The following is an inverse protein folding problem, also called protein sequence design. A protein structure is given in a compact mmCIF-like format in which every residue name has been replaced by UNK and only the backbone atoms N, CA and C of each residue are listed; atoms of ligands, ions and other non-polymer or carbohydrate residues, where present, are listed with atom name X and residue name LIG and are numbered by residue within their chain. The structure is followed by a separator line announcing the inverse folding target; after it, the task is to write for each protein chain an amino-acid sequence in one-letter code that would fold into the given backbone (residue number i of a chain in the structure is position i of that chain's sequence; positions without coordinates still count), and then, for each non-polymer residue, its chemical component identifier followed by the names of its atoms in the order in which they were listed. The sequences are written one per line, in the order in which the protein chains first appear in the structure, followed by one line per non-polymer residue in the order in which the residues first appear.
data_IF_384343283704
#
_entry.id   IF_384343283704
#
_cell.length_a   1.000
_cell.length_b   1.000
_cell.length_c   1.000
_cell.angle_alpha   90.00
_cell.angle_beta   90.00
_cell.angle_gamma   90.00
#
_symmetry.space_group_name_H-M   'P 1'
#
loop_
_entity.id
_entity.type
_entity.pdbx_description
1 polymer ?
#
# COMPACT_ATOMS: atom_id res chain seq x y z
N UNK A 1 14.27 13.84 13.76
CA UNK A 1 13.17 13.01 13.76
C UNK A 1 13.36 13.32 15.69
N UNK A 2 14.70 13.56 16.39
CA UNK A 2 14.36 14.61 17.42
C UNK A 2 13.67 15.40 18.28
N UNK A 3 12.93 15.92 17.46
CA UNK A 3 11.76 17.08 17.72
C UNK A 3 10.32 16.31 18.18
N UNK A 4 10.15 14.68 17.65
CA UNK A 4 9.21 14.26 18.00
C UNK A 4 9.41 13.09 19.00
N UNK A 5 10.14 12.88 19.97
CA UNK A 5 10.16 11.92 20.91
C UNK A 5 10.11 12.30 21.84
N UNK A 6 9.89 14.35 22.22
CA UNK A 6 9.45 14.70 23.17
C UNK A 6 8.47 15.28 23.60
N UNK A 7 7.61 14.97 22.50
CA UNK A 7 6.25 15.32 22.36
C UNK A 7 5.34 14.60 23.13
N UNK A 8 4.72 14.83 24.26
CA UNK A 8 3.19 14.23 24.88
C UNK A 8 2.17 13.52 24.05
N UNK A 9 1.15 12.97 24.18
CA UNK A 9 0.35 12.25 23.31
C UNK A 9 -0.47 13.27 23.14
N UNK A 10 -0.82 14.37 24.12
CA UNK A 10 -1.58 15.41 23.24
C UNK A 10 -1.13 16.30 22.60
N UNK A 11 -0.21 16.83 22.65
CA UNK A 11 0.76 17.67 21.82
C UNK A 11 0.62 17.00 20.17
N UNK A 12 1.30 15.51 20.23
CA UNK A 12 0.66 14.84 19.14
C UNK A 12 -0.31 14.62 18.82
N UNK A 13 -0.98 14.38 19.25
CA UNK A 13 -2.79 15.03 18.86
C UNK A 13 -3.39 15.88 18.30
N UNK A 14 -2.80 16.59 19.07
CA UNK A 14 -3.17 18.17 18.38
C UNK A 14 -2.25 18.64 17.11
N UNK A 15 -1.32 18.52 17.26
CA UNK A 15 -0.22 19.28 15.89
C UNK A 15 -0.56 18.05 14.45
N UNK A 16 -0.80 16.47 14.74
CA UNK A 16 -0.60 15.61 13.92
C UNK A 16 -1.84 15.12 13.21
N UNK A 17 -2.79 14.73 14.37
CA UNK A 17 -4.23 14.12 14.46
C UNK A 17 -5.01 15.24 14.14
N UNK A 18 -5.67 16.43 14.70
CA UNK A 18 -6.11 17.15 14.31
C UNK A 18 -6.14 17.84 12.58
N UNK A 19 -5.53 17.75 12.49
CA UNK A 19 -5.15 18.45 10.94
C UNK A 19 -5.57 17.55 9.93
N UNK A 20 -4.65 16.14 10.24
CA UNK A 20 -5.16 14.99 9.33
C UNK A 20 -6.80 14.63 9.08
N UNK A 21 -7.30 14.73 10.36
CA UNK A 21 -9.21 14.69 10.63
C UNK A 21 -9.58 15.54 9.80
N UNK A 22 -9.40 16.94 9.59
CA UNK A 22 -10.05 17.89 9.01
C UNK A 22 -9.96 17.75 7.18
N UNK A 23 -8.83 16.94 6.95
CA UNK A 23 -8.52 16.53 5.46
C UNK A 23 -9.56 15.40 4.93
N UNK A 24 -10.16 14.91 5.73
CA UNK A 24 -11.91 14.27 5.61
C UNK A 24 -12.87 14.75 5.48
N UNK A 25 -12.83 15.78 6.49
CA UNK A 25 -14.71 16.42 6.23
C UNK A 25 -15.17 16.41 4.45
N UNK A 26 -16.25 16.23 4.49
CA UNK A 26 -16.93 16.66 3.64
C UNK A 26 -16.62 15.22 2.45
N UNK A 27 -15.62 14.62 2.47
CA UNK A 27 -15.16 13.31 1.85
C UNK A 27 -16.38 12.15 2.26
N UNK A 28 -16.04 11.50 0.62
CA UNK A 28 -16.87 10.16 0.95
C UNK A 28 -15.80 9.20 1.05
N UNK A 29 -15.73 7.85 1.81
CA UNK A 29 -14.80 6.68 1.87
C UNK A 29 -16.06 5.45 1.91
N UNK A 30 -15.68 4.45 1.36
CA UNK A 30 -16.63 2.72 2.08
C UNK A 30 -15.70 2.65 3.14
N UNK A 31 -16.90 1.95 3.83
CA UNK A 31 -16.49 1.96 5.36
C UNK A 31 -16.17 0.09 4.86
N UNK A 32 -15.23 -0.19 5.54
CA UNK A 32 -14.18 -1.52 5.74
C UNK A 32 -13.13 -2.17 6.97
N UNK A 33 -13.59 -3.13 6.83
CA UNK A 33 -12.89 -3.72 7.73
C UNK A 33 -13.30 -3.91 9.50
N UNK A 34 -14.64 -3.35 9.57
CA UNK A 34 -15.07 -3.71 11.31
C UNK A 34 -15.51 -4.95 11.47
N UNK A 35 -15.36 -5.47 12.16
CA UNK A 35 -14.96 -7.20 12.96
C UNK A 35 -16.30 -7.51 13.80
N UNK A 36 -16.88 -6.37 14.49
CA UNK A 36 -17.39 -6.73 15.73
C UNK A 36 -18.99 -7.12 14.43
N UNK A 37 -19.76 -7.62 14.69
CA UNK A 37 -21.29 -8.52 14.28
C UNK A 37 -22.15 -7.45 13.80
N UNK A 38 -22.41 -6.34 14.53
CA UNK A 38 -23.02 -4.51 13.75
C UNK A 38 -22.20 -3.92 12.91
N UNK A 39 -20.35 -4.26 13.37
CA UNK A 39 -19.79 -3.16 12.76
C UNK A 39 -19.61 -4.00 10.83
N UNK A 40 -19.78 -5.03 10.93
CA UNK A 40 -19.99 -6.25 9.46
C UNK A 40 -20.50 -5.50 8.71
N UNK A 41 -22.01 -5.50 9.43
CA UNK A 41 -23.16 -4.76 8.97
C UNK A 41 -22.78 -3.33 8.13
N UNK A 42 -22.07 -2.93 8.64
CA UNK A 42 -21.38 -1.36 7.36
C UNK A 42 -20.26 -1.95 6.78
N UNK A 43 -19.56 -2.86 6.31
CA UNK A 43 -18.67 -3.35 5.71
C UNK A 43 -19.15 -2.59 3.89
N UNK A 44 -18.74 -2.18 2.94
CA UNK A 44 -19.08 -2.15 2.02
C UNK A 44 -19.56 -1.23 1.60
N UNK A 45 -20.34 -0.36 2.21
CA UNK A 45 -21.28 1.23 2.19
C UNK A 45 -20.77 1.78 1.84
N UNK A 46 -20.83 3.13 1.77
CA UNK A 46 -20.40 4.71 1.21
C UNK A 46 -20.95 5.35 2.71
N UNK A 47 -19.90 6.02 3.20
CA UNK A 47 -19.96 6.93 4.23
C UNK A 47 -19.78 8.17 3.60
N UNK A 48 -20.02 9.57 4.13
CA UNK A 48 -19.35 10.68 3.84
C UNK A 48 -18.85 11.09 5.78
N UNK A 49 -17.45 12.21 6.04
CA UNK A 49 -16.96 12.52 6.91
C UNK A 49 -18.07 13.80 7.35
N UNK A 50 -18.61 13.74 8.61
CA UNK A 50 -19.34 15.01 8.86
C UNK A 50 -18.34 15.92 9.69
N UNK A 51 -17.51 15.56 10.64
CA UNK A 51 -17.04 16.20 11.77
C UNK A 51 -15.62 15.04 12.53
N UNK A 52 -15.19 15.89 13.48
CA UNK A 52 -14.07 14.69 14.77
C UNK A 52 -14.60 15.78 15.73
N UNK A 53 -14.15 15.19 16.89
CA UNK A 53 -13.78 15.59 17.89
C UNK A 53 -12.41 16.04 18.16
N UNK A 54 -11.90 17.03 18.59
CA UNK A 54 -10.40 17.26 18.84
C UNK A 54 -9.85 16.94 20.38
N UNK A 55 -10.81 16.85 21.23
CA UNK A 55 -10.48 16.49 23.08
C UNK A 55 -10.20 15.40 22.96
N UNK A 56 -8.47 14.81 23.01
CA UNK A 56 -7.64 13.75 23.15
C UNK A 56 -8.41 12.93 24.14
N UNK A 57 -8.83 13.85 25.48
CA UNK A 57 -9.26 12.92 26.94
C UNK A 57 -10.38 12.29 26.43
N UNK A 58 -11.58 12.68 25.20
CA UNK A 58 -12.90 11.74 25.51
C UNK A 58 -12.57 11.02 23.90
N UNK A 59 -11.91 11.23 23.14
CA UNK A 59 -11.57 10.55 21.82
C UNK A 59 -9.69 10.37 21.73
N UNK A 60 -9.00 9.64 22.26
CA UNK A 60 -7.95 9.38 22.01
C UNK A 60 -7.43 8.29 20.81
N UNK A 61 -8.26 8.15 20.34
CA UNK A 61 -8.33 7.49 19.21
C UNK A 61 -8.41 7.84 17.64
N UNK A 62 -8.72 9.48 18.12
CA UNK A 62 -9.09 10.31 17.16
C UNK A 62 -10.42 9.60 15.90
N UNK A 63 -11.16 9.41 16.15
CA UNK A 63 -12.42 8.61 15.51
C UNK A 63 -13.14 9.42 14.68
N UNK A 64 -13.34 9.53 13.82
CA UNK A 64 -14.02 10.42 13.21
C UNK A 64 -15.45 10.45 12.96
N UNK A 65 -16.52 11.16 12.93
CA UNK A 65 -18.23 11.57 12.78
C UNK A 65 -18.35 11.30 11.32
N UNK A 66 -18.84 9.75 10.90
CA UNK A 66 -18.93 9.43 9.86
C UNK A 66 -20.68 8.92 9.70
N UNK A 67 -21.71 9.48 8.74
CA UNK A 67 -22.82 9.38 8.21
C UNK A 67 -22.75 8.30 7.06
N UNK A 68 -23.36 7.13 6.99
CA UNK A 68 -23.69 6.20 6.23
C UNK A 68 -24.79 6.51 4.59
N UNK A 69 -24.59 6.88 3.35
CA UNK A 69 -25.13 7.10 2.62
C UNK A 69 -26.07 6.20 2.34
N UNK A 70 -27.49 6.28 2.40
CA UNK A 70 -27.93 5.08 2.00
C UNK A 70 -28.51 4.92 0.82
N UNK A 71 -29.17 4.13 -0.09
CA UNK A 71 -29.23 3.58 -1.73
C UNK A 71 -30.32 5.12 -1.89
N UNK A 72 -31.40 5.59 -1.29
CA UNK A 72 -32.21 6.47 -1.26
C UNK A 72 -31.39 8.04 -1.61
N UNK A 73 -30.24 7.97 -0.82
CA UNK A 73 -29.44 9.11 -1.08
C UNK A 73 -29.49 9.86 0.94
N UNK A 74 -30.63 9.15 1.03
CA UNK A 74 -30.94 9.68 2.86
C UNK A 74 -29.45 9.34 3.48
N UNK A 75 -28.91 10.13 4.50
CA UNK A 75 -27.94 9.70 5.22
C UNK A 75 -28.44 9.39 6.79
N UNK A 76 -27.73 8.42 7.02
CA UNK A 76 -27.60 7.84 8.51
C UNK A 76 -27.66 8.97 9.88
N UNK A 77 -27.72 8.53 10.78
CA UNK A 77 -27.35 9.42 12.13
C UNK A 77 -25.87 9.31 12.13
N UNK A 78 -25.24 10.36 12.61
CA UNK A 78 -23.48 10.34 12.74
C UNK A 78 -23.20 9.18 13.53
N UNK A 79 -22.27 8.34 13.32
CA UNK A 79 -21.72 7.75 14.07
C UNK A 79 -19.72 7.27 14.05
N UNK A 80 -19.37 6.93 14.97
CA UNK A 80 -18.03 7.22 15.29
C UNK A 80 -17.18 5.85 14.69
N UNK A 81 -16.31 6.58 13.44
CA UNK A 81 -15.24 5.43 12.93
C UNK A 81 -13.72 5.85 13.33
N UNK A 82 -12.86 4.52 12.62
CA UNK A 82 -11.42 4.80 13.07
C UNK A 82 -11.15 5.38 11.62
N UNK A 83 -10.24 6.22 10.96
CA UNK A 83 -9.83 6.36 10.18
C UNK A 83 -9.22 5.35 9.41
N UNK A 84 -8.95 4.11 10.01
CA UNK A 84 -8.24 2.93 9.52
C UNK A 84 -9.28 1.81 8.87
N UNK A 85 -10.45 2.29 8.81
CA UNK A 85 -11.88 1.69 8.52
C UNK A 85 -12.43 2.62 7.14
N UNK A 86 -11.99 4.15 7.11
CA UNK A 86 -12.49 4.51 5.79
C UNK A 86 -11.56 4.39 4.55
N UNK A 87 -12.12 3.26 3.69
CA UNK A 87 -11.29 3.19 2.78
C UNK A 87 -11.79 3.99 1.32
N UNK A 88 -10.95 4.63 0.62
CA UNK A 88 -10.85 5.24 -0.53
C UNK A 88 -11.61 4.71 -1.40
N UNK A 89 -13.06 5.51 -2.50
CA UNK A 89 -14.01 4.46 -3.24
C UNK A 89 -13.20 4.15 -4.82
N UNK A 90 -12.09 5.15 -4.86
CA UNK A 90 -11.55 5.04 -5.82
C UNK A 90 -10.77 3.87 -6.02
N UNK A 91 -10.29 2.77 -4.49
CA UNK A 91 -9.23 2.14 -4.41
C UNK A 91 -10.40 0.54 -4.69
N UNK A 92 -11.40 0.41 -5.09
CA UNK A 92 -11.96 -0.88 -5.24
C UNK A 92 -11.26 -1.63 -6.42
N UNK A 93 -10.36 -1.32 -7.24
CA UNK A 93 -9.74 -2.29 -7.87
C UNK A 93 -8.98 -3.25 -7.39
N UNK A 94 -8.29 -2.49 -5.88
CA UNK A 94 -7.46 -2.94 -5.05
C UNK A 94 -7.93 -4.58 -4.96
N UNK A 95 -8.88 -5.01 -4.56
CA UNK A 95 -9.47 -6.42 -4.41
C UNK A 95 -9.85 -7.00 -5.86
N UNK A 96 -10.20 -6.06 -6.46
CA UNK A 96 -10.35 -7.47 -7.92
C UNK A 96 -9.19 -7.87 -8.37
N UNK A 97 -7.79 -6.91 -7.94
CA UNK A 97 -6.99 -7.63 -9.04
C UNK A 97 -6.10 -8.68 -8.25
N UNK A 98 -6.29 -9.74 -6.91
CA UNK A 98 -6.68 -10.95 -6.71
C UNK A 98 -6.54 -12.28 -7.74
N UNK A 99 -7.43 -11.98 -8.56
CA UNK A 99 -8.14 -13.29 -8.97
C UNK A 99 -7.19 -14.05 -9.97
N UNK A 100 -6.06 -13.27 -10.37
CA UNK A 100 -5.26 -13.75 -11.40
C UNK A 100 -4.24 -13.84 -11.58
N UNK A 101 -3.13 -13.51 -10.44
CA UNK A 101 -1.76 -14.16 -10.44
C UNK A 101 -1.53 -15.01 -10.05
N UNK A 102 -0.53 -15.69 -10.42
CA UNK A 102 0.03 -17.01 -10.03
C UNK A 102 0.99 -16.63 -8.30
N UNK A 103 0.75 -17.39 -7.75
CA UNK A 103 1.91 -17.72 -6.56
C UNK A 103 3.25 -17.37 -6.70
N UNK A 104 3.91 -16.70 -6.03
CA UNK A 104 5.16 -16.09 -6.12
C UNK A 104 5.68 -17.75 -5.43
N UNK A 105 6.63 -18.14 -6.25
CA UNK A 105 7.83 -19.19 -5.30
C UNK A 105 8.40 -19.07 -4.20
N UNK A 106 8.01 -20.30 -3.29
CA UNK A 106 9.01 -20.19 -2.22
C UNK A 106 10.66 -20.12 -2.05
N UNK A 107 11.21 -19.87 -3.15
CA UNK A 107 12.24 -19.70 -3.59
C UNK A 107 12.05 -18.21 -4.13
N UNK A 108 11.66 -17.57 -4.26
CA UNK A 108 11.49 -16.46 -4.71
C UNK A 108 10.99 -15.77 -3.36
N UNK A 109 10.25 -16.48 -2.27
CA UNK A 109 9.51 -15.83 -1.17
C UNK A 109 11.18 -15.46 0.03
N UNK A 110 11.62 -16.60 -0.07
CA UNK A 110 12.76 -17.01 0.54
C UNK A 110 14.11 -16.40 0.15
N UNK A 111 14.12 -15.81 -0.67
CA UNK A 111 15.17 -14.68 -1.05
C UNK A 111 14.84 -13.33 -0.72
N UNK A 112 13.64 -12.76 -1.03
CA UNK A 112 13.14 -11.74 -0.52
C UNK A 112 13.07 -11.34 1.08
N UNK A 113 12.65 -12.65 1.79
CA UNK A 113 12.66 -12.51 3.44
C UNK A 113 13.94 -12.69 3.67
N UNK A 114 15.41 -13.05 2.79
CA UNK A 114 16.77 -12.90 3.62
C UNK A 114 17.43 -11.46 3.24
N UNK A 115 16.63 -11.17 2.13
CA UNK A 115 17.10 -9.66 1.42
C UNK A 115 16.86 -8.61 2.45
N UNK A 116 15.29 -8.57 2.89
CA UNK A 116 15.26 -8.13 4.47
C UNK A 116 14.98 -7.66 5.31
N UNK A 117 15.37 -9.05 6.13
CA UNK A 117 16.25 -9.53 7.14
C UNK A 117 17.85 -8.98 6.83
N UNK A 118 18.31 -8.79 6.22
CA UNK A 118 19.55 -8.19 5.63
C UNK A 118 19.95 -6.58 5.81
N UNK A 119 18.76 -6.33 5.38
CA UNK A 119 18.78 -4.53 5.13
C UNK A 119 18.08 -4.27 5.97
N UNK A 120 17.78 -4.76 7.00
CA UNK A 120 16.54 -4.54 8.56
C UNK A 120 17.53 -5.28 9.45
N UNK A 121 18.53 -4.27 10.19
CA UNK A 121 19.58 -5.09 11.56
C UNK A 121 18.97 -4.58 12.65
N UNK A 122 18.77 -5.55 13.65
CA UNK A 122 18.44 -5.11 14.88
C UNK A 122 19.02 -4.33 15.78
N UNK A 123 18.54 -2.97 16.01
CA UNK A 123 19.70 -2.17 16.42
C UNK A 123 19.05 -1.65 18.09
N UNK A 124 19.70 -1.36 18.84
CA UNK A 124 18.87 -0.86 20.30
C UNK A 124 17.71 0.27 19.82
N UNK A 125 16.77 0.17 20.39
CA UNK A 125 16.07 1.56 20.48
C UNK A 125 15.17 1.45 18.90
N UNK A 126 15.07 0.09 18.03
CA UNK A 126 14.40 0.71 17.18
C UNK A 126 12.67 -0.12 17.36
N UNK A 127 11.94 0.63 16.70
CA UNK A 127 10.65 0.57 16.33
C UNK A 127 9.90 -0.58 17.17
N UNK A 128 8.88 -0.52 18.29
CA UNK A 128 8.53 -2.25 18.37
C UNK A 128 7.92 -2.64 17.24
N UNK A 129 6.82 -1.82 16.63
CA UNK A 129 6.31 -2.44 15.00
C UNK A 129 7.24 -2.87 14.16
N UNK A 130 8.33 -2.72 14.21
CA UNK A 130 9.53 -2.96 13.42
C UNK A 130 9.82 -4.28 13.55
N UNK A 131 9.83 -4.08 14.44
CA UNK A 131 10.92 -5.48 15.44
C UNK A 131 10.21 -6.50 15.59
N UNK A 132 8.67 -6.37 15.92
CA UNK A 132 7.92 -7.37 15.69
C UNK A 132 7.29 -8.03 14.36
N UNK A 133 7.14 -7.08 13.16
CA UNK A 133 7.32 -7.98 11.82
C UNK A 133 8.28 -8.30 11.08
N UNK A 134 9.78 -7.66 11.62
CA UNK A 134 10.94 -8.31 11.35
C UNK A 134 10.81 -9.90 11.90
N UNK A 135 10.11 -9.96 13.09
CA UNK A 135 10.47 -11.46 13.98
C UNK A 135 8.95 -12.47 12.90
N UNK A 136 8.31 -11.91 12.46
CA UNK A 136 7.03 -12.44 11.23
C UNK A 136 7.85 -13.26 10.43
N UNK A 137 8.99 -12.27 9.60
CA UNK A 137 9.59 -12.88 8.59
C UNK A 137 10.66 -13.61 8.35
N UNK A 138 11.30 -13.55 10.36
CA UNK A 138 12.23 -14.70 10.36
C UNK A 138 11.48 -15.62 11.00
N UNK A 139 9.77 -16.22 11.24
CA UNK A 139 9.38 -17.17 11.24
C UNK A 139 9.02 -17.69 10.08
N UNK A 140 8.36 -17.25 8.86
CA UNK A 140 7.85 -17.50 7.41
C UNK A 140 9.22 -18.17 7.25
N UNK A 141 10.47 -17.64 7.38
CA UNK A 141 11.49 -18.18 6.56
C UNK A 141 11.85 -19.28 7.10
N UNK A 142 11.84 -19.36 8.72
CA UNK A 142 11.75 -20.90 9.63
C UNK A 142 11.03 -21.74 9.00
N UNK A 143 9.87 -21.60 9.00
CA UNK A 143 9.14 -22.51 8.46
C UNK A 143 9.36 -23.13 7.29
N UNK A 144 9.52 -22.07 6.06
CA UNK A 144 9.77 -22.53 4.53
C UNK A 144 11.08 -23.27 4.45
N UNK A 145 12.24 -23.15 5.61
CA UNK A 145 13.57 -24.07 5.59
C UNK A 145 12.97 -25.41 6.06
N UNK A 146 12.09 -25.23 7.30
CA UNK A 146 12.16 -27.12 7.59
C UNK A 146 10.93 -27.55 7.48
N UNK A 147 9.95 -27.25 5.52
CA UNK A 147 9.05 -27.70 5.18
C UNK A 147 10.00 -28.65 3.86
N UNK A 148 11.31 -28.95 3.93
CA UNK A 148 12.31 -29.07 3.42
C UNK A 148 12.12 -28.90 1.78
N UNK A 149 12.95 -29.46 0.73
CA UNK A 149 12.96 -28.73 -0.50
C UNK A 149 11.70 -30.24 -1.44
N UNK A 150 10.60 -30.28 -1.04
CA UNK A 150 9.92 -31.43 -1.69
C UNK A 150 8.90 -30.45 -2.44
N UNK A 151 8.89 -29.70 -3.05
CA UNK A 151 8.09 -29.17 -4.28
C UNK A 151 8.55 -28.36 -5.19
N UNK A 152 8.00 -28.29 -6.78
CA UNK A 152 7.74 -27.33 -7.58
C UNK A 152 6.59 -26.36 -6.63
N UNK A 153 6.83 -25.26 -6.09
CA UNK A 153 5.47 -24.85 -5.60
C UNK A 153 5.82 -24.11 -4.33
N UNK A 154 4.81 -23.66 -3.44
CA UNK A 154 4.00 -23.38 -2.34
C UNK A 154 4.22 -24.56 -1.42
N UNK A 155 5.53 -24.62 -0.43
CA UNK A 155 5.07 -25.54 0.94
C UNK A 155 4.45 -25.50 1.97
N UNK A 156 4.28 -24.12 2.10
CA UNK A 156 3.32 -24.20 3.67
C UNK A 156 2.10 -23.92 3.18
N UNK A 157 1.17 -23.91 4.59
CA UNK A 157 -0.52 -24.00 4.65
C UNK A 157 -1.05 -22.21 4.03
N UNK A 158 -1.98 -22.08 3.55
CA UNK A 158 -1.97 -21.26 2.90
C UNK A 158 -2.03 -20.22 3.79
N UNK A 159 -2.75 -19.69 5.36
CA UNK A 159 -2.44 -18.48 6.64
C UNK A 159 -1.15 -18.43 6.54
N UNK A 160 -0.31 -19.93 6.78
CA UNK A 160 1.27 -19.29 7.08
C UNK A 160 1.99 -18.33 6.17
N UNK A 161 1.72 -18.51 5.07
CA UNK A 161 2.59 -16.89 4.00
C UNK A 161 2.23 -15.86 4.62
N UNK A 162 1.04 -15.54 5.48
CA UNK A 162 0.13 -14.54 5.93
C UNK A 162 0.09 -13.64 6.84
N UNK A 163 0.34 -12.43 6.96
CA UNK A 163 0.41 -11.36 8.18
C UNK A 163 -0.93 -10.91 7.82
N UNK A 164 -1.42 -9.96 9.34
CA UNK A 164 -1.76 -9.21 9.35
C UNK A 164 -1.17 -7.88 8.55
N UNK A 165 -2.32 -7.19 7.92
CA UNK A 165 -1.41 -5.49 7.39
C UNK A 165 -1.54 -4.22 8.86
N UNK A 166 -0.56 -4.16 8.79
CA UNK A 166 0.18 -3.33 10.11
C UNK A 166 -0.03 -3.77 11.17
N UNK A 167 0.96 -5.29 10.95
CA UNK A 167 0.86 -6.21 12.14
C UNK A 167 1.44 -4.73 13.15
N UNK A 168 1.65 -4.59 14.06
CA UNK A 168 2.32 -3.93 15.33
C UNK A 168 1.69 -4.97 16.93
N UNK A 169 2.96 -5.00 17.53
CA UNK A 169 2.67 -5.62 18.72
C UNK A 169 1.12 -5.02 19.29
N UNK A 170 0.73 -5.85 20.76
CA UNK A 170 -0.01 -5.23 21.29
C UNK A 170 0.35 -3.53 21.77
N UNK A 171 -0.80 -2.77 21.69
CA UNK A 171 -0.32 -1.94 22.66
C UNK A 171 -0.44 -1.39 23.89
N UNK A 172 0.78 -1.84 24.21
CA UNK A 172 0.68 -1.48 25.87
C UNK A 172 0.04 0.06 26.36
N UNK A 173 0.08 -0.51 28.13
CA UNK A 173 -0.98 1.37 28.14
C UNK A 173 0.06 2.12 28.85
N UNK A 174 1.61 2.11 28.59
CA UNK A 174 2.94 2.95 27.77
C UNK A 174 2.80 2.87 26.70
N UNK A 175 2.42 3.13 25.33
CA UNK A 175 2.90 3.05 24.44
C UNK A 175 3.52 4.40 24.27
N UNK A 176 4.56 4.20 23.33
CA UNK A 176 5.68 5.46 22.78
C UNK A 176 4.77 6.33 21.89
N UNK A 177 5.53 7.36 22.14
CA UNK A 177 4.65 8.77 21.11
C UNK A 177 4.46 8.64 19.90
N UNK A 178 5.97 8.23 19.11
CA UNK A 178 6.13 8.01 17.63
C UNK A 178 5.03 6.62 17.16
N UNK A 179 4.82 5.35 18.33
CA UNK A 179 4.13 4.76 17.85
C UNK A 179 2.47 4.99 17.82
N UNK A 180 2.22 5.87 18.76
CA UNK A 180 0.67 6.61 19.30
C UNK A 180 0.66 7.31 17.72
N UNK A 181 1.71 7.93 17.49
CA UNK A 181 1.35 8.97 15.65
C UNK A 181 1.31 8.04 15.56
N UNK A 182 1.61 7.20 14.68
CA UNK A 182 1.68 5.92 13.62
C UNK A 182 0.34 5.52 13.55
N UNK A 183 -0.24 4.92 14.80
CA UNK A 183 -1.59 4.17 14.83
C UNK A 183 -2.64 5.67 14.64
N UNK A 184 -2.43 6.86 15.43
CA UNK A 184 -3.35 7.56 14.36
C UNK A 184 -3.62 7.87 13.10
N UNK A 185 -2.65 8.20 12.33
CA UNK A 185 -2.41 8.77 11.09
C UNK A 185 -2.45 7.25 10.22
N UNK A 186 -2.56 6.02 10.91
CA UNK A 186 -2.52 4.68 10.44
C UNK A 186 -3.94 4.72 8.88
N UNK A 187 -3.79 4.76 7.44
CA UNK A 187 -4.74 4.71 6.49
C UNK A 187 -5.27 3.54 6.92
N UNK A 188 -5.84 3.60 5.88
CA UNK A 188 -7.44 1.89 6.05
C UNK A 188 -6.47 1.36 5.07
N UNK A 189 -6.14 0.05 4.91
CA UNK A 189 -6.16 -1.21 4.23
C UNK A 189 -7.25 -0.94 3.05
N UNK A 190 -6.49 -0.17 1.37
CA UNK A 190 -7.31 -1.07 0.67
C UNK A 190 -7.24 -2.31 0.10
N UNK A 191 -7.15 -3.39 0.48
CA UNK A 191 -6.50 -4.43 0.67
C UNK A 191 -7.91 -5.52 1.93
N UNK A 192 -7.78 -6.54 2.20
CA UNK A 192 -8.09 -7.41 2.88
C UNK A 192 -7.64 -7.66 4.52
N UNK A 193 -6.94 -6.45 4.67
CA UNK A 193 -6.09 -6.28 6.30
C UNK A 193 -4.98 -8.18 6.43
N UNK A 194 -4.75 -8.64 5.12
CA UNK A 194 -3.92 -9.31 4.72
C UNK A 194 -2.60 -9.36 4.16
N UNK A 195 -1.20 -9.27 4.28
CA UNK A 195 -0.39 -9.31 3.56
C UNK A 195 -0.26 -10.84 2.99
N UNK A 196 -0.19 -11.05 2.26
CA UNK A 196 0.13 -12.70 1.68
C UNK A 196 1.19 -12.82 1.02
N UNK A 197 2.38 -13.07 1.54
CA UNK A 197 3.76 -13.38 0.72
C UNK A 197 3.91 -13.77 -0.37
N UNK A 198 3.08 -14.44 -1.36
CA UNK A 198 2.66 -14.84 -2.38
C UNK A 198 2.54 -13.89 -3.56
N UNK A 199 1.82 -12.95 -3.23
CA UNK A 199 1.06 -11.84 -4.08
C UNK A 199 2.37 -10.55 -3.95
N UNK A 200 3.57 -10.69 -3.49
CA UNK A 200 4.55 -9.78 -3.47
C UNK A 200 4.72 -9.57 -5.00
N UNK A 201 4.99 -9.66 -5.75
CA UNK A 201 4.98 -9.27 -7.46
C UNK A 201 3.71 -9.20 -7.74
N UNK A 202 2.81 -9.05 -7.10
CA UNK A 202 1.51 -8.33 -8.14
C UNK A 202 1.68 -6.90 -8.78
N UNK A 203 1.26 -7.28 -10.13
CA UNK A 203 1.07 -5.87 -10.81
C UNK A 203 2.60 -5.57 -11.18
N UNK A 204 3.49 -6.31 -11.11
CA UNK A 204 5.19 -5.88 -11.45
C UNK A 204 5.13 -6.72 -13.06
N UNK A 205 4.60 -7.91 -13.49
CA UNK A 205 4.75 -8.92 -14.48
C UNK A 205 3.37 -8.99 -15.08
N UNK A 206 3.19 -9.58 -15.80
CA UNK A 206 1.97 -9.83 -16.81
C UNK A 206 1.71 -11.16 -15.84
N UNK A 207 -0.27 -11.35 -15.77
CA UNK A 207 -0.59 -12.49 -14.61
C UNK A 207 -1.16 -13.67 -15.45
N UNK A 208 -1.01 -13.52 -17.20
CA UNK A 208 -1.66 -14.69 -17.90
C UNK A 208 -3.04 -14.79 -17.79
N UNK A 209 -3.70 -13.01 -17.67
CA UNK A 209 -5.26 -13.35 -17.32
C UNK A 209 -5.16 -11.54 -17.87
N UNK A 210 -5.03 -10.78 -17.80
CA UNK A 210 -4.90 -9.37 -18.28
C UNK A 210 -4.50 -9.61 -19.04
N UNK A 211 -5.37 -8.48 -20.55
CA UNK A 211 -5.11 -8.48 -21.53
C UNK A 211 -4.95 -7.21 -21.63
N UNK A 212 -4.16 -6.87 -22.90
CA UNK A 212 -3.58 -4.83 -22.95
C UNK A 212 -4.76 -4.60 -23.66
N UNK A 213 -5.58 -3.35 -23.15
CA UNK A 213 -5.90 -2.67 -23.98
C UNK A 213 -6.10 -1.97 -25.28
N UNK A 214 -4.49 -2.16 -25.94
CA UNK A 214 -4.18 -1.28 -26.66
C UNK A 214 -4.30 -2.71 -27.91
N UNK A 215 -3.61 -3.62 -27.91
CA UNK A 215 -3.28 -4.60 -28.46
C UNK A 215 -3.81 -6.07 -28.71
N UNK A 216 -4.61 -6.14 -27.27
CA UNK A 216 -5.54 -7.14 -27.24
C UNK A 216 -5.46 -8.40 -26.28
N UNK A 217 -3.71 -8.60 -26.75
CA UNK A 217 -2.70 -9.51 -26.18
C UNK A 217 -2.75 -9.66 -25.10
N UNK A 218 -2.69 -11.00 -24.89
CA UNK A 218 -2.51 -11.46 -22.77
C UNK A 218 -1.63 -11.15 -22.65
N UNK A 219 -1.12 -10.13 -21.48
CA UNK A 219 -0.13 -10.12 -20.86
C UNK A 219 0.80 -11.37 -19.96
N UNK A 220 1.79 -11.80 -20.77
CA UNK A 220 1.98 -13.19 -20.25
C UNK A 220 3.01 -12.74 -18.91
N UNK A 221 2.84 -13.89 -17.67
CA UNK A 221 3.96 -14.42 -16.73
C UNK A 221 5.34 -13.64 -17.04
N UNK A 222 6.25 -14.40 -18.28
CA UNK A 222 7.11 -14.50 -18.76
C UNK A 222 7.87 -12.89 -19.22
N UNK A 223 6.71 -11.73 -19.13
CA UNK A 223 6.68 -10.33 -19.38
C UNK A 223 6.68 -9.31 -17.95
N UNK A 224 8.23 -9.13 -18.49
CA UNK A 224 8.49 -7.88 -17.11
C UNK A 224 8.76 -6.71 -17.19
N UNK A 225 8.51 -5.85 -18.91
CA UNK A 225 7.89 -5.06 -19.03
C UNK A 225 6.50 -4.64 -19.41
N UNK A 226 6.16 -4.62 -18.43
CA UNK A 226 4.68 -3.85 -18.09
C UNK A 226 4.02 -2.73 -17.67
N UNK A 227 3.69 -1.54 -18.27
CA UNK A 227 3.10 -0.56 -17.46
C UNK A 227 1.92 -0.65 -16.81
N UNK A 228 1.44 -0.61 -15.52
CA UNK A 228 0.41 -0.55 -14.33
C UNK A 228 0.09 0.89 -14.18
N UNK A 229 -0.79 1.61 -14.87
CA UNK A 229 -0.95 3.15 -14.48
C UNK A 229 -1.67 3.22 -13.37
N UNK A 230 -2.35 4.68 -12.62
CA UNK A 230 -2.71 4.64 -11.37
C UNK A 230 -4.14 4.29 -11.58
N UNK A 231 -4.72 3.98 -12.48
CA UNK A 231 -6.12 3.70 -12.38
C UNK A 231 -5.77 2.00 -12.43
N UNK A 232 -4.50 1.41 -12.33
CA UNK A 232 -4.34 0.48 -12.21
C UNK A 232 -4.36 -0.61 -13.37
N UNK A 233 -5.23 -0.43 -14.46
CA UNK A 233 -5.08 -0.86 -15.84
C UNK A 233 -3.29 -1.07 -16.35
N UNK A 234 -3.58 -1.97 -16.65
CA UNK A 234 -2.00 -3.24 -17.29
C UNK A 234 -2.12 -2.86 -18.72
N UNK A 235 -0.91 -2.13 -19.46
CA UNK A 235 -0.35 -2.32 -20.50
C UNK A 235 1.18 -3.25 -21.05
N UNK A 236 1.30 -3.23 -22.26
CA UNK A 236 2.86 -3.41 -22.74
C UNK A 236 3.37 -1.83 -22.61
N UNK A 237 4.12 -2.25 -22.26
CA UNK A 237 4.95 -0.93 -22.14
C UNK A 237 5.25 0.15 -23.80
N UNK A 238 5.72 -1.13 -24.33
CA UNK A 238 5.75 -0.33 -25.94
C UNK A 238 4.46 -0.17 -26.77
N UNK A 239 3.54 -0.79 -26.28
CA UNK A 239 2.30 -0.04 -27.12
C UNK A 239 1.22 1.44 -26.28
N UNK A 240 1.56 1.01 -24.79
CA UNK A 240 1.54 1.90 -24.25
C UNK A 240 2.08 3.71 -24.40
N UNK A 241 3.45 3.13 -24.70
CA UNK A 241 4.30 4.35 -25.33
C UNK A 241 4.43 4.80 -26.36
N UNK A 242 3.64 4.23 -27.63
CA UNK A 242 2.64 4.41 -28.96
C UNK A 242 1.73 4.87 -28.65
N UNK A 243 0.97 4.62 -27.76
CA UNK A 243 -0.31 5.49 -27.79
C UNK A 243 -0.68 6.88 -27.54
N UNK A 244 0.59 7.13 -25.96
CA UNK A 244 0.85 8.22 -25.62
C UNK A 244 1.59 9.11 -26.64
N UNK A 245 2.24 8.51 -27.30
CA UNK A 245 2.98 9.01 -28.53
C UNK A 245 1.93 9.60 -30.00
N UNK A 246 1.04 9.42 -29.86
CA UNK A 246 -0.09 9.10 -30.82
C UNK A 246 -0.57 10.76 -30.99
N UNK A 247 -1.62 10.69 -31.90
CA UNK A 247 -2.41 12.67 -31.84
C UNK A 247 -3.18 12.53 -30.85
N UNK A 248 -4.32 11.12 -30.34
CA UNK A 248 -5.13 11.05 -29.46
C UNK A 248 -4.32 11.18 -28.00
N UNK A 249 -3.10 10.83 -27.68
CA UNK A 249 -2.94 10.33 -26.31
C UNK A 249 -1.97 11.52 -26.11
N UNK A 250 -1.33 12.29 -26.64
CA UNK A 250 -0.65 13.62 -26.88
C UNK A 250 -1.62 14.78 -26.24
N UNK A 251 -3.15 14.86 -27.02
CA UNK A 251 -3.86 15.57 -26.47
C UNK A 251 -4.12 15.26 -25.42
N UNK A 252 -4.31 14.21 -25.10
CA UNK A 252 -5.03 13.25 -23.84
C UNK A 252 -4.17 12.24 -23.23
N UNK A 253 -3.35 12.75 -22.10
CA UNK A 253 -3.03 11.27 -21.68
C UNK A 253 -3.38 10.83 -20.76
N UNK A 254 -4.15 9.93 -20.90
CA UNK A 254 -5.56 9.37 -20.59
C UNK A 254 -5.00 8.08 -20.61
N UNK A 255 -5.50 7.02 -19.94
CA UNK A 255 -5.75 5.47 -19.86
C UNK A 255 -6.32 5.08 -21.05
N UNK A 256 -5.76 4.31 -21.69
CA UNK A 256 -6.97 3.60 -23.35
C UNK A 256 -7.80 3.46 -22.75
N UNK A 257 -7.96 2.52 -21.88
CA UNK A 257 -9.27 1.90 -21.23
C UNK A 257 -9.98 2.51 -20.06
N UNK A 258 -10.04 3.18 -19.83
CA UNK A 258 -10.80 3.78 -18.65
C UNK A 258 -10.59 6.04 -18.80
N UNK A 259 -10.24 6.16 -19.61
CA UNK A 259 -9.88 7.30 -20.27
C UNK A 259 -9.90 8.58 -18.66
N UNK A 260 -8.90 7.62 -17.90
CA UNK A 260 -8.42 8.17 -16.26
C UNK A 260 -6.91 8.80 -17.14
N UNK A 261 -6.86 10.26 -16.47
CA UNK A 261 -5.84 10.82 -16.77
C UNK A 261 -4.65 10.31 -15.88
N UNK A 262 -3.57 10.37 -16.53
CA UNK A 262 -2.19 9.78 -16.40
C UNK A 262 -0.97 10.99 -16.02
N UNK A 263 -0.27 10.58 -15.43
CA UNK A 263 0.83 11.76 -15.12
C UNK A 263 1.18 11.75 -16.46
N UNK A 264 1.79 12.94 -16.97
CA UNK A 264 2.58 13.41 -17.96
C UNK A 264 4.16 12.85 -18.10
N UNK A 265 4.98 11.94 -18.23
CA UNK A 265 5.88 11.62 -16.95
C UNK A 265 6.48 9.91 -17.68
N UNK A 266 6.41 9.44 -18.60
CA UNK A 266 6.61 8.17 -18.76
C UNK A 266 7.48 7.47 -18.07
N UNK A 267 8.70 7.84 -17.17
CA UNK A 267 9.10 7.41 -15.84
C UNK A 267 8.64 6.98 -14.90
N UNK A 268 7.25 7.59 -14.75
CA UNK A 268 6.26 7.04 -13.36
C UNK A 268 5.94 5.62 -13.89
N UNK A 269 6.12 4.88 -14.87
CA UNK A 269 5.61 3.79 -14.72
C UNK A 269 6.72 2.42 -15.57
N UNK A 270 7.59 2.76 -15.97
CA UNK A 270 8.68 1.72 -15.70
C UNK A 270 8.87 1.34 -14.99
N UNK A 271 8.96 -0.42 -14.67
CA UNK A 271 9.18 -1.33 -13.48
C UNK A 271 10.50 -1.57 -13.89
N UNK A 272 11.04 -1.72 -12.63
CA UNK A 272 12.37 -3.04 -12.45
C UNK A 272 11.68 -4.20 -11.55
N UNK A 273 11.37 -5.51 -12.30
CA UNK A 273 10.79 -6.31 -11.29
C UNK A 273 11.59 -6.64 -10.45
N UNK A 274 13.31 -6.75 -10.60
CA UNK A 274 14.12 -7.31 -8.91
C UNK A 274 13.48 -6.03 -8.38
N UNK A 275 14.03 -5.02 -8.78
CA UNK A 275 14.48 -4.14 -7.68
C UNK A 275 12.68 -3.72 -6.75
N UNK A 276 12.20 -4.05 -7.72
CA UNK A 276 10.44 -3.72 -6.78
C UNK A 276 9.89 -4.32 -5.97
N UNK A 277 10.06 -5.91 -7.10
CA UNK A 277 9.74 -7.14 -5.82
C UNK A 277 10.61 -7.02 -4.28
N UNK A 278 11.98 -6.88 -4.72
CA UNK A 278 13.16 -6.46 -3.09
C UNK A 278 12.09 -5.37 -2.45
N UNK A 279 11.92 -4.32 -3.08
CA UNK A 279 11.61 -2.99 -2.48
C UNK A 279 10.14 -3.27 -1.45
N UNK A 280 9.27 -3.74 -2.19
CA UNK A 280 7.76 -4.61 -1.49
C UNK A 280 8.35 -5.55 -0.60
N UNK A 281 9.54 -6.54 -0.72
CA UNK A 281 9.33 -6.78 0.86
C UNK A 281 10.28 -6.67 1.88
N UNK A 282 11.01 -5.35 1.88
CA UNK A 282 12.07 -4.32 2.28
C UNK A 282 10.79 -4.08 3.05
N UNK A 283 9.60 -3.32 2.17
CA UNK A 283 8.39 -1.97 2.60
C UNK A 283 7.86 -2.82 4.08
N UNK A 284 6.82 -4.09 3.84
CA UNK A 284 6.42 -4.29 4.73
C UNK A 284 6.82 -3.99 6.17
N UNK A 285 8.06 -4.39 7.07
CA UNK A 285 8.47 -4.54 7.82
C UNK A 285 8.72 -2.91 8.17
N UNK A 286 8.34 -1.93 7.06
CA UNK A 286 8.77 -0.43 7.69
C UNK A 286 7.70 -0.03 7.77
N UNK A 287 6.55 0.05 7.01
CA UNK A 287 5.43 0.50 7.10
C UNK A 287 4.23 -0.03 7.40
N UNK A 288 4.19 -1.98 7.77
CA UNK A 288 3.19 -2.26 8.26
C UNK A 288 2.44 -2.59 6.48
N UNK A 289 2.79 -2.00 5.56
CA UNK A 289 1.73 -1.94 4.28
C UNK A 289 1.62 -3.51 3.61
N UNK A 290 0.24 -4.03 3.53
CA UNK A 290 0.17 -5.19 2.28
C UNK A 290 0.63 -4.91 1.03
N UNK A 291 1.23 -5.72 0.15
CA UNK A 291 0.93 -6.31 -1.12
C UNK A 291 -0.08 -4.91 -1.80
N UNK A 292 -1.37 -4.86 -1.51
CA UNK A 292 -2.23 -3.97 -1.96
C UNK A 292 -2.04 -2.60 -1.40
N UNK A 293 -1.58 -2.54 -0.33
CA UNK A 293 -1.66 -1.24 -0.11
C UNK A 293 -0.21 -0.62 -0.32
N UNK A 294 0.66 -1.24 -0.75
CA UNK A 294 2.43 -0.87 -1.30
C UNK A 294 1.68 -0.51 -2.79
N UNK A 295 1.16 -1.20 -3.53
CA UNK A 295 0.58 -1.16 -5.07
C UNK A 295 -0.34 0.46 -4.82
N UNK A 296 -1.06 0.51 -3.85
CA UNK A 296 -1.95 2.11 -3.79
C UNK A 296 -0.94 2.94 -2.96
N UNK A 297 -0.59 3.18 -2.56
CA UNK A 297 0.09 4.44 -1.08
C UNK A 297 1.10 4.97 -2.12
N UNK A 298 1.79 3.69 -2.31
CA UNK A 298 3.67 4.10 -2.85
C UNK A 298 3.95 4.36 -4.61
N UNK A 299 3.14 2.74 -5.04
CA UNK A 299 3.25 2.58 -6.26
C UNK A 299 2.54 3.01 -7.28
N UNK A 300 1.38 3.30 -6.85
CA UNK A 300 0.22 4.10 -8.20
C UNK A 300 0.84 5.00 -8.74
N UNK A 301 1.84 5.83 -8.21
CA UNK A 301 2.73 7.33 -8.69
C UNK A 301 3.69 7.32 -8.00
N UNK A 302 4.74 6.32 -8.27
CA UNK A 302 5.89 6.25 -7.94
C UNK A 302 7.04 7.05 -8.22
N UNK A 303 6.82 7.82 -9.17
CA UNK A 303 7.75 8.71 -9.18
C UNK A 303 6.84 10.39 -8.91
N UNK A 304 5.93 10.15 -8.39
CA UNK A 304 5.54 11.91 -7.96
C UNK A 304 6.29 12.40 -6.76
N UNK A 305 7.04 13.54 -6.85
CA UNK A 305 7.77 13.92 -5.83
C UNK A 305 6.82 14.38 -4.74
N UNK A 306 7.70 14.15 -3.51
CA UNK A 306 7.52 14.41 -2.03
C UNK A 306 7.48 15.78 -1.82
N UNK A 307 6.83 16.64 -2.05
CA UNK A 307 6.58 18.33 -1.12
C UNK A 307 7.42 18.01 0.11
N UNK A 308 8.45 18.67 -0.03
CA UNK A 308 9.44 18.92 1.28
C UNK A 308 9.69 17.89 2.25
N UNK A 309 10.38 16.68 1.30
CA UNK A 309 11.20 15.68 1.46
C UNK A 309 12.02 15.47 0.11
N UNK A 310 13.34 15.61 0.81
CA UNK A 310 14.39 15.27 -0.29
C UNK A 310 15.46 14.39 1.18
N UNK A 311 16.49 13.98 0.42
CA UNK A 311 17.53 12.94 1.04
C UNK A 311 18.67 13.26 -0.12
N UNK A 312 19.94 12.86 0.67
CA UNK A 312 21.12 13.49 0.10
C UNK A 312 20.88 13.66 -1.56
N UNK A 313 20.66 12.95 -1.92
CA UNK A 313 20.50 13.15 -3.39
C UNK A 313 19.78 13.73 -4.49
N UNK A 314 18.75 15.03 -3.55
CA UNK A 314 17.67 15.56 -4.02
C UNK A 314 16.50 15.00 -3.40
N UNK A 315 15.51 15.86 -3.79
CA UNK A 315 13.49 15.80 -3.76
C UNK A 315 13.62 14.47 -4.07
N UNK A 316 12.97 13.80 -2.97
CA UNK A 316 12.30 11.43 -3.13
C UNK A 316 10.77 11.75 -3.81
N UNK A 317 11.22 10.67 -4.19
CA UNK A 317 9.74 10.55 -4.87
C UNK A 317 8.98 9.54 -4.40
N UNK A 318 7.59 9.13 -4.13
CA UNK A 318 6.86 7.96 -3.49
C UNK A 318 7.42 7.11 -3.11
N UNK A 319 7.50 6.15 -4.12
CA UNK A 319 8.51 4.79 -4.07
C UNK A 319 10.31 5.12 -3.89
N UNK A 320 10.54 6.21 -2.92
CA UNK A 320 11.60 6.09 -2.60
C UNK A 320 12.02 6.26 -1.12
N UNK A 321 10.33 6.16 -0.36
CA UNK A 321 10.61 6.84 0.95
C UNK A 321 11.10 5.21 1.32
N UNK A 322 11.71 5.09 2.32
CA UNK A 322 12.79 3.80 2.97
C UNK A 322 13.42 3.19 2.38
N UNK A 323 13.93 3.48 1.59
CA UNK A 323 14.87 2.93 0.53
C UNK A 323 16.55 3.67 1.08
N UNK A 324 17.21 2.76 0.89
CA UNK A 324 18.65 3.47 1.17
C UNK A 324 19.87 4.09 0.25
N UNK A 325 19.15 4.19 -1.22
CA UNK A 325 19.91 4.20 -2.52
C UNK A 325 20.35 3.04 -3.14
N UNK A 326 21.26 3.22 -3.98
CA UNK A 326 20.92 4.23 -5.68
C UNK A 326 20.20 2.98 -6.48
N UNK A 327 19.29 2.93 -7.16
CA UNK A 327 19.05 2.37 -8.39
C UNK A 327 18.35 3.48 -9.45
N UNK A 328 18.96 4.04 -10.01
CA UNK A 328 18.23 4.90 -11.06
C UNK A 328 17.62 3.79 -12.06
N UNK A 329 16.07 4.42 -11.97
CA UNK A 329 14.92 4.03 -12.97
C UNK A 329 15.33 4.30 -13.92
N UNK A 330 15.91 2.99 -15.07
CA UNK A 330 16.32 3.10 -16.56
C UNK A 330 15.39 3.98 -17.58
N UNK A 331 16.15 4.98 -17.14
CA UNK A 331 15.94 5.77 -18.56
C UNK A 331 15.73 5.09 -20.02
N UNK A 332 14.94 5.11 -21.01
CA UNK A 332 15.44 4.84 -22.15
C UNK A 332 16.32 5.12 -22.88
N UNK A 333 17.58 5.22 -23.34
CA UNK A 333 18.77 5.53 -23.65
C UNK A 333 17.73 6.71 -25.23
N UNK A 334 18.32 7.85 -24.90
CA UNK A 334 17.55 8.99 -26.28
C UNK A 334 15.79 9.65 -25.53
N UNK A 335 15.70 9.63 -24.81
CA UNK A 335 14.39 10.54 -24.40
C UNK A 335 15.03 11.96 -23.54
#
# INVERSE_FOLDING_TARGET
MAAITDLSKEQAYSMFGSSTSQQYIGRQFRVDHLTSEKGKTLNGKICRVVGFTSNYATNPDMRLQCKIIESDGSESKAMLLKGCNLVPTDSRIMWELMSASKPLPDKEIMKGLKQALSAHRLEPGMRRDLMYRLNLYRGALNKLKQSGKKSKGNALEEDEYCFPCMAAPTVEENEETVEYIMRLNRPACVGNNKLDLRFMDLGLKGDNVATCGICTETLSSSETKLVTLPCVHQFHASCLQEWLSSDLGRLNWNCPTCRHSVPHNMKTYMVNYETELRNRFQEFPLSGFCHKCILWFMEKDRNQALQGVANENGAMTMNQIGQKSEEMYLCPPGM
#
